data_IF_956067452605
#
_entry.id   IF_956067452605
#
_cell.length_a   1.000
_cell.length_b   1.000
_cell.length_c   1.000
_cell.angle_alpha   90.00
_cell.angle_beta   90.00
_cell.angle_gamma   90.00
#
_symmetry.space_group_name_H-M   'P 1'
#
loop_
_entity.id
_entity.type
_entity.pdbx_description
1 polymer ?
#
# COMPACT_ATOMS: atom_id res chain seq x y z
N UNK A 1 -7.24 -23.09 -18.57
CA UNK A 1 -7.95 -22.43 -17.84
C UNK A 1 -7.81 -21.14 -18.68
N UNK A 2 -6.87 -20.25 -18.72
CA UNK A 2 -6.30 -18.80 -19.45
C UNK A 2 -7.84 -18.73 -20.68
N UNK A 3 -7.66 -19.88 -21.65
CA UNK A 3 -8.54 -19.87 -22.85
C UNK A 3 -9.83 -19.17 -23.09
N UNK A 4 -10.45 -20.24 -21.57
CA UNK A 4 -11.64 -20.19 -21.36
C UNK A 4 -12.12 -18.96 -20.63
N UNK A 5 -11.35 -17.99 -19.61
CA UNK A 5 -11.40 -16.80 -19.12
C UNK A 5 -11.14 -16.15 -19.87
N UNK A 6 -10.41 -15.83 -21.41
CA UNK A 6 -10.52 -15.20 -22.81
C UNK A 6 -11.80 -14.57 -23.17
N UNK A 7 -11.95 -16.32 -23.75
CA UNK A 7 -13.22 -16.32 -24.42
C UNK A 7 -14.70 -15.59 -23.52
N UNK A 8 -14.72 -15.81 -22.35
CA UNK A 8 -15.93 -15.09 -20.98
C UNK A 8 -15.97 -13.30 -21.45
N UNK A 9 -14.32 -13.52 -20.82
CA UNK A 9 -14.50 -11.46 -20.94
C UNK A 9 -14.40 -10.70 -22.24
N UNK A 10 -14.18 -11.52 -23.38
CA UNK A 10 -14.03 -10.82 -24.90
C UNK A 10 -15.83 -10.58 -24.93
N UNK A 11 -16.50 -11.73 -24.45
CA UNK A 11 -17.97 -11.76 -24.60
C UNK A 11 -18.31 -10.75 -23.97
N UNK A 12 -17.96 -10.26 -22.38
CA UNK A 12 -18.44 -9.48 -21.87
C UNK A 12 -19.00 -10.12 -20.32
N UNK A 13 -18.25 -11.20 -20.36
CA UNK A 13 -19.27 -11.52 -19.26
C UNK A 13 -18.11 -11.74 -17.93
N UNK A 14 -18.33 -11.69 -16.98
CA UNK A 14 -18.27 -11.92 -15.59
C UNK A 14 -17.38 -12.62 -15.55
N UNK A 15 -16.08 -13.28 -14.57
CA UNK A 15 -15.79 -14.82 -14.45
C UNK A 15 -15.97 -14.34 -12.76
N UNK A 16 -15.89 -15.96 -12.18
CA UNK A 16 -15.92 -16.16 -10.85
C UNK A 16 -14.62 -15.91 -10.31
N UNK A 17 -14.78 -15.71 -8.90
CA UNK A 17 -13.76 -15.41 -8.00
C UNK A 17 -12.16 -17.07 -8.45
N UNK A 18 -12.63 -17.87 -8.56
CA UNK A 18 -12.31 -19.10 -8.94
C UNK A 18 -11.70 -19.25 -9.75
N UNK A 19 -12.20 -19.07 -11.20
CA UNK A 19 -11.65 -18.81 -12.64
C UNK A 19 -10.41 -17.93 -12.78
N UNK A 20 -10.82 -16.97 -12.23
CA UNK A 20 -9.83 -15.54 -12.21
C UNK A 20 -8.81 -16.08 -11.35
N UNK A 21 -8.84 -16.52 -10.28
CA UNK A 21 -7.41 -16.86 -9.30
C UNK A 21 -6.75 -18.30 -10.63
N UNK A 22 -7.75 -19.39 -10.62
CA UNK A 22 -6.85 -20.21 -11.55
C UNK A 22 -6.33 -19.89 -13.30
N UNK A 23 -7.07 -18.53 -13.26
CA UNK A 23 -6.43 -18.24 -14.37
C UNK A 23 -4.70 -17.50 -14.26
N UNK A 24 -5.06 -16.35 -13.06
CA UNK A 24 -3.81 -16.03 -12.73
C UNK A 24 -2.59 -16.78 -12.10
N UNK A 25 -3.04 -18.03 -11.58
CA UNK A 25 -2.57 -18.58 -11.20
C UNK A 25 -1.33 -19.52 -12.25
N UNK A 26 -2.21 -19.95 -13.65
CA UNK A 26 -1.59 -20.42 -14.63
C UNK A 26 -0.52 -19.25 -15.62
N UNK A 27 -0.93 -17.83 -15.56
CA UNK A 27 -0.52 -16.92 -16.08
C UNK A 27 0.97 -16.97 -14.96
N UNK A 28 1.26 -16.59 -13.35
CA UNK A 28 2.04 -16.63 -12.54
C UNK A 28 3.07 -18.11 -12.78
N UNK A 29 2.23 -19.16 -13.12
CA UNK A 29 3.33 -20.15 -13.06
C UNK A 29 3.95 -20.56 -14.68
N UNK A 30 3.59 -19.58 -15.00
CA UNK A 30 4.62 -19.43 -16.40
C UNK A 30 3.95 -20.35 -17.66
N UNK A 31 2.73 -20.43 -17.29
CA UNK A 31 1.91 -21.67 -18.30
C UNK A 31 1.46 -21.20 -19.43
N UNK A 32 1.40 -19.84 -19.85
CA UNK A 32 1.01 -18.97 -20.68
C UNK A 32 1.59 -18.09 -21.39
N UNK A 33 1.14 -18.08 -22.86
CA UNK A 33 1.75 -16.87 -23.94
C UNK A 33 1.89 -15.45 -23.54
N UNK A 34 2.53 -14.56 -23.97
CA UNK A 34 2.31 -13.46 -23.29
C UNK A 34 1.01 -12.65 -24.69
N UNK A 35 1.04 -13.50 -25.89
CA UNK A 35 -0.61 -13.05 -26.65
C UNK A 35 -1.53 -13.04 -25.16
N UNK A 36 -1.38 -14.97 -24.83
CA UNK A 36 -2.75 -14.78 -23.87
C UNK A 36 -2.91 -13.58 -22.59
N UNK A 37 -1.76 -13.26 -22.27
CA UNK A 37 -1.58 -12.76 -21.01
C UNK A 37 -2.43 -11.47 -21.33
N UNK A 38 -1.94 -10.55 -22.39
CA UNK A 38 -2.18 -9.40 -23.37
C UNK A 38 -3.92 -9.80 -23.24
N UNK A 39 -4.08 -10.32 -24.33
CA UNK A 39 -5.42 -10.25 -24.53
C UNK A 39 -6.59 -10.69 -23.13
N UNK A 40 -5.99 -11.54 -21.91
CA UNK A 40 -6.70 -11.49 -21.10
C UNK A 40 -6.76 -10.45 -20.34
N UNK A 41 -6.01 -9.09 -20.42
CA UNK A 41 -5.64 -8.31 -19.66
C UNK A 41 -6.62 -6.95 -20.19
N UNK A 42 -6.34 -6.78 -21.22
CA UNK A 42 -6.88 -6.01 -22.21
C UNK A 42 -8.64 -6.48 -22.16
N UNK A 43 -8.51 -7.40 -22.72
CA UNK A 43 -10.29 -7.86 -22.14
C UNK A 43 -11.07 -7.25 -20.76
N UNK A 44 -10.22 -7.92 -19.74
CA UNK A 44 -10.53 -7.29 -18.27
C UNK A 44 -10.91 -6.14 -18.48
N UNK A 45 -9.80 -4.66 -18.68
CA UNK A 45 -9.67 -3.57 -18.67
C UNK A 45 -10.63 -2.88 -19.70
N UNK A 46 -10.96 -3.84 -21.25
CA UNK A 46 -11.94 -3.37 -21.44
C UNK A 46 -13.66 -3.58 -20.99
N UNK A 47 -13.56 -4.16 -20.27
CA UNK A 47 -15.12 -4.80 -19.26
C UNK A 47 -15.29 -4.11 -18.27
N UNK A 48 -13.98 -3.57 -17.83
CA UNK A 48 -14.00 -3.16 -16.45
C UNK A 48 -13.88 -4.26 -15.33
N UNK A 49 -13.15 -4.89 -14.45
CA UNK A 49 -12.90 -5.69 -13.67
C UNK A 49 -14.08 -5.42 -12.30
N UNK A 50 -14.51 -6.78 -12.24
CA UNK A 50 -15.43 -6.88 -10.85
C UNK A 50 -14.65 -7.11 -9.26
N UNK A 51 -15.71 -7.19 -8.43
CA UNK A 51 -14.98 -7.48 -6.74
C UNK A 51 -14.45 -9.22 -6.94
N UNK A 52 -15.29 -9.68 -7.53
CA UNK A 52 -14.60 -11.27 -7.31
C UNK A 52 -13.54 -11.82 -8.11
N UNK A 53 -13.46 -10.67 -9.34
CA UNK A 53 -12.66 -10.83 -10.43
C UNK A 53 -11.02 -10.32 -9.76
N UNK A 54 -11.29 -9.17 -9.13
CA UNK A 54 -10.15 -8.47 -8.36
C UNK A 54 -9.59 -9.38 -7.09
N UNK A 55 -10.89 -9.59 -6.22
CA UNK A 55 -10.25 -10.92 -5.34
C UNK A 55 -9.44 -11.93 -5.53
N UNK A 56 -10.26 -12.41 -6.58
CA UNK A 56 -9.55 -13.65 -7.30
C UNK A 56 -8.21 -13.39 -7.47
N UNK A 57 -7.53 -12.96 -8.23
CA UNK A 57 -6.82 -12.15 -9.04
C UNK A 57 -5.53 -11.95 -7.48
N UNK A 58 -5.83 -10.85 -6.62
CA UNK A 58 -5.08 -10.70 -5.43
C UNK A 58 -4.49 -12.27 -4.68
N UNK A 59 -5.72 -13.08 -4.57
CA UNK A 59 -5.48 -14.01 -3.86
C UNK A 59 -4.37 -15.15 -4.34
N UNK A 60 -4.71 -15.31 -5.74
CA UNK A 60 -4.07 -16.11 -6.69
C UNK A 60 -1.92 -15.14 -6.39
N UNK A 61 -1.92 -13.91 -6.62
CA UNK A 61 -0.91 -13.41 -6.55
C UNK A 61 -0.33 -13.32 -4.72
N UNK A 62 -0.81 -13.44 -3.77
CA UNK A 62 -1.06 -13.95 -2.44
C UNK A 62 0.07 -15.25 -2.55
N UNK A 63 -0.66 -16.22 -2.97
CA UNK A 63 -0.49 -17.32 -3.05
C UNK A 63 0.49 -18.21 -3.80
N UNK A 64 1.51 -17.19 -4.50
CA UNK A 64 2.45 -17.06 -5.23
C UNK A 64 3.45 -16.71 -4.62
N UNK A 65 3.20 -15.45 -4.08
CA UNK A 65 4.34 -14.88 -2.91
C UNK A 65 5.34 -15.96 -1.88
N UNK A 66 6.47 -15.22 -1.60
CA UNK A 66 7.34 -15.94 -0.82
C UNK A 66 6.76 -16.20 0.43
N UNK A 67 6.38 -17.40 1.49
CA UNK A 67 5.92 -17.15 2.45
C UNK A 67 6.39 -16.35 3.47
N UNK A 68 5.60 -15.94 3.74
CA UNK A 68 5.49 -14.63 5.48
C UNK A 68 4.63 -14.87 6.53
N UNK A 69 5.16 -15.32 7.79
CA UNK A 69 4.25 -15.38 8.84
C UNK A 69 4.44 -14.56 10.05
N UNK A 70 3.46 -14.27 10.47
CA UNK A 70 3.12 -12.96 11.52
C UNK A 70 3.00 -13.44 12.60
N UNK A 71 3.06 -14.83 13.22
CA UNK A 71 2.66 -15.47 14.08
C UNK A 71 1.03 -15.26 14.43
N UNK A 72 0.00 -15.05 13.80
CA UNK A 72 -1.53 -14.74 13.89
C UNK A 72 -1.91 -13.31 14.47
N UNK A 73 -0.57 -11.95 14.66
CA UNK A 73 -0.82 -11.10 15.42
C UNK A 73 -1.00 -10.31 14.05
N UNK A 74 -1.87 -9.58 14.50
CA UNK A 74 -2.82 -8.42 13.81
C UNK A 74 -1.75 -7.64 13.37
N UNK A 75 -1.76 -6.89 12.00
CA UNK A 75 -0.82 -5.81 11.25
C UNK A 75 -1.69 -4.92 10.60
N UNK A 76 -1.06 -3.97 10.56
CA UNK A 76 -1.40 -2.92 9.69
C UNK A 76 -0.63 -2.47 8.51
N UNK A 77 -1.07 -2.69 7.21
CA UNK A 77 -0.44 -1.82 6.01
C UNK A 77 -0.68 -0.66 5.57
N UNK A 78 0.14 0.20 5.09
CA UNK A 78 -0.22 1.98 4.63
C UNK A 78 0.35 1.93 3.47
N UNK A 79 -0.42 1.70 2.29
CA UNK A 79 -0.33 1.69 1.05
C UNK A 79 -0.72 2.65 0.37
N UNK A 80 -0.51 3.17 -1.05
CA UNK A 80 -1.53 3.57 -2.24
C UNK A 80 -1.42 2.83 -3.57
N UNK A 81 -1.92 2.67 -4.46
CA UNK A 81 -2.29 2.53 -5.60
C UNK A 81 -1.49 2.90 -6.67
N UNK A 82 -0.58 3.89 -6.46
CA UNK A 82 -0.01 4.59 -7.10
C UNK A 82 -0.48 5.63 -8.53
N UNK A 83 0.27 6.47 -9.29
CA UNK A 83 -0.48 6.76 -10.69
C UNK A 83 -1.55 7.71 -10.61
N UNK A 84 -1.34 8.68 -9.56
CA UNK A 84 -2.07 10.28 -9.11
C UNK A 84 -1.35 11.04 -9.94
N UNK A 85 0.11 11.09 -10.68
CA UNK A 85 0.44 12.11 -10.86
C UNK A 85 1.27 13.54 -10.17
N UNK A 86 0.99 13.33 -9.40
CA UNK A 86 1.34 14.10 -8.03
C UNK A 86 2.31 14.24 -7.91
N UNK A 87 3.69 13.79 -8.00
CA UNK A 87 4.46 13.59 -7.35
C UNK A 87 4.94 13.45 -5.91
N UNK A 88 4.22 13.40 -4.91
CA UNK A 88 4.56 13.73 -3.93
C UNK A 88 5.91 12.95 -3.08
N UNK A 89 6.30 13.44 -2.16
CA UNK A 89 6.90 12.22 -1.48
C UNK A 89 6.03 11.29 -1.04
N UNK A 90 7.18 10.33 -0.01
CA UNK A 90 6.72 9.06 0.49
C UNK A 90 5.89 9.26 1.39
N UNK A 91 5.03 9.84 1.38
CA UNK A 91 3.57 10.30 2.81
C UNK A 91 3.51 8.92 3.34
N UNK A 92 2.75 7.73 2.94
CA UNK A 92 2.59 6.19 3.59
C UNK A 92 3.91 5.63 4.22
N UNK A 93 4.95 5.52 3.27
CA UNK A 93 6.45 5.54 4.12
C UNK A 93 6.20 6.57 5.23
N UNK A 94 6.77 7.31 5.20
CA UNK A 94 6.84 8.56 6.62
C UNK A 94 5.53 8.11 7.71
N UNK A 95 4.50 7.91 7.16
CA UNK A 95 3.48 7.65 8.15
C UNK A 95 3.64 6.09 8.86
N UNK A 96 3.90 5.27 7.69
CA UNK A 96 4.24 3.95 8.63
C UNK A 96 4.84 3.87 9.92
N UNK A 97 6.18 4.64 9.88
CA UNK A 97 6.97 4.80 10.96
C UNK A 97 6.37 5.60 12.12
N UNK A 98 5.17 6.65 11.96
CA UNK A 98 4.64 7.01 13.22
C UNK A 98 3.68 5.74 13.64
N UNK A 99 2.89 5.31 12.65
CA UNK A 99 1.78 4.12 13.19
C UNK A 99 2.93 2.68 14.26
N UNK A 100 3.95 2.69 13.85
CA UNK A 100 4.40 1.49 14.01
C UNK A 100 5.12 2.49 15.72
N UNK A 101 5.41 3.30 15.76
CA UNK A 101 6.09 4.23 17.07
C UNK A 101 5.23 4.34 17.84
N UNK A 102 3.38 4.21 17.27
CA UNK A 102 2.13 4.19 17.90
C UNK A 102 2.08 2.84 18.66
N UNK A 103 2.58 1.98 18.56
CA UNK A 103 2.78 0.57 19.19
C UNK A 103 1.75 -0.19 18.17
N UNK A 104 1.58 -0.12 17.37
CA UNK A 104 0.89 -0.83 15.87
C UNK A 104 1.95 -1.68 15.02
N UNK A 105 1.89 -2.78 14.92
CA UNK A 105 2.67 -3.55 14.25
C UNK A 105 2.44 -3.24 12.44
N UNK A 106 3.51 -3.04 11.74
CA UNK A 106 2.98 -2.78 10.33
C UNK A 106 4.06 -3.99 9.83
N UNK A 107 3.07 -4.04 8.60
CA UNK A 107 3.87 -5.02 7.61
C UNK A 107 4.16 -3.98 6.21
N UNK A 108 5.03 -3.01 6.34
CA UNK A 108 4.58 -2.09 4.78
C UNK A 108 5.22 -3.36 3.53
N UNK A 109 4.60 -3.35 2.79
CA UNK A 109 4.42 -4.07 1.17
C UNK A 109 5.21 -3.03 0.24
N UNK A 110 5.71 -2.85 -0.84
CA UNK A 110 6.46 -1.77 -1.77
C UNK A 110 7.41 -2.38 -2.52
N UNK A 111 7.33 -1.02 -3.27
CA UNK A 111 8.27 -1.44 -4.69
C UNK A 111 9.28 -0.34 -4.57
N UNK A 112 10.10 -0.31 -6.03
CA UNK A 112 10.51 0.52 -6.68
C UNK A 112 9.45 1.03 -6.86
N UNK A 113 10.20 2.85 -7.56
CA UNK A 113 9.13 3.85 -8.44
C UNK A 113 8.53 3.00 -9.97
N UNK A 114 7.60 3.07 -10.10
CA UNK A 114 7.07 2.94 -11.76
C UNK A 114 6.77 4.24 -12.49
N UNK A 115 6.44 5.26 -11.71
CA UNK A 115 5.92 6.42 -12.60
C UNK A 115 5.95 7.34 -11.65
N UNK A 116 6.36 7.41 -10.45
CA UNK A 116 6.62 8.81 -10.01
C UNK A 116 8.96 9.05 -9.83
N UNK A 117 9.09 9.52 -8.67
CA UNK A 117 10.25 10.03 -8.78
C UNK A 117 11.56 8.46 -7.88
N UNK A 118 10.42 8.83 -6.78
CA UNK A 118 10.93 7.70 -5.92
C UNK A 118 9.51 6.76 -5.07
N UNK A 119 9.82 5.36 -5.20
CA UNK A 119 9.16 4.42 -4.50
C UNK A 119 8.88 4.14 -3.12
N UNK A 120 8.63 3.20 -2.37
CA UNK A 120 8.80 3.34 -1.20
C UNK A 120 10.28 2.61 -0.94
N UNK A 121 10.64 1.34 -1.59
CA UNK A 121 11.97 0.85 -1.51
C UNK A 121 12.76 1.66 -1.88
N UNK A 122 12.86 2.88 -3.00
CA UNK A 122 14.07 3.60 -3.04
C UNK A 122 14.22 4.43 -1.53
N UNK A 123 13.46 5.32 -1.51
CA UNK A 123 13.52 5.95 0.10
C UNK A 123 14.22 5.07 1.12
N UNK A 124 13.57 3.99 1.51
CA UNK A 124 13.80 3.20 2.29
C UNK A 124 15.74 2.82 2.12
N UNK A 125 16.16 2.87 1.10
CA UNK A 125 17.52 2.78 0.86
C UNK A 125 18.26 3.74 1.33
N UNK A 126 17.62 4.75 0.51
CA UNK A 126 18.00 6.58 0.81
C UNK A 126 18.24 6.62 2.02
N UNK A 127 17.51 6.31 2.95
CA UNK A 127 17.30 6.26 4.77
C UNK A 127 18.67 5.27 5.14
N UNK A 128 19.17 4.47 4.11
CA UNK A 128 19.83 3.33 4.87
C UNK A 128 19.76 1.92 5.40
N UNK A 129 18.46 1.74 5.36
CA UNK A 129 17.51 0.38 5.27
C UNK A 129 18.25 -0.45 4.05
N UNK A 130 18.44 -1.75 4.63
CA UNK A 130 18.43 -3.08 3.98
C UNK A 130 17.43 -3.37 3.21
N UNK A 131 16.84 -3.33 2.05
CA UNK A 131 15.58 -4.11 1.53
C UNK A 131 15.72 -4.98 1.44
N UNK A 132 16.49 -5.35 0.56
CA UNK A 132 17.02 -6.88 0.72
C UNK A 132 17.15 -7.84 1.52
N UNK A 133 16.05 -7.52 2.41
CA UNK A 133 16.13 -8.61 4.03
C UNK A 133 15.24 -10.38 3.60
N UNK A 134 15.53 -11.46 3.90
CA UNK A 134 14.44 -12.66 3.75
C UNK A 134 13.69 -12.57 4.69
N UNK A 135 12.61 -13.46 4.27
CA UNK A 135 11.34 -13.43 4.92
C UNK A 135 11.33 -13.93 6.57
N UNK A 136 12.27 -14.74 6.68
CA UNK A 136 12.76 -15.22 8.19
C UNK A 136 13.57 -13.52 8.95
N UNK A 137 14.39 -12.60 8.83
CA UNK A 137 14.81 -11.82 9.14
C UNK A 137 13.82 -10.08 8.90
N UNK A 138 12.75 -10.14 8.11
CA UNK A 138 11.82 -9.27 7.93
C UNK A 138 10.49 -9.70 9.09
N UNK A 139 10.28 -11.47 9.41
CA UNK A 139 9.27 -11.32 10.22
C UNK A 139 10.00 -11.03 11.64
N UNK A 140 11.41 -11.55 12.15
CA UNK A 140 12.26 -11.20 13.11
C UNK A 140 11.74 -9.45 13.26
N UNK A 141 12.77 -8.85 12.59
CA UNK A 141 11.98 -7.65 12.58
C UNK A 141 11.07 -6.83 13.05
N UNK A 142 9.70 -7.75 12.63
CA UNK A 142 8.54 -7.02 12.52
C UNK A 142 8.71 -7.42 14.42
N UNK A 143 9.07 -8.56 14.61
CA UNK A 143 8.78 -8.72 16.23
C UNK A 143 9.61 -8.42 17.23
N UNK A 144 10.71 -8.05 16.87
CA UNK A 144 11.49 -6.65 17.83
C UNK A 144 11.08 -5.68 17.69
N UNK A 145 10.90 -5.30 16.82
CA UNK A 145 10.54 -3.83 16.51
C UNK A 145 9.41 -2.61 15.91
N UNK A 146 8.71 -3.90 15.47
CA UNK A 146 7.01 -3.56 15.20
C UNK A 146 7.23 -3.23 13.76
N UNK A 147 7.76 -3.45 13.33
CA UNK A 147 8.22 -2.57 11.38
C UNK A 147 8.70 -3.57 10.83
N UNK A 148 8.16 -4.00 9.67
CA UNK A 148 9.28 -4.24 8.51
C UNK A 148 8.99 -4.05 7.04
N UNK A 149 9.30 -3.99 5.99
CA UNK A 149 9.51 -4.11 4.99
C UNK A 149 9.62 -5.48 4.20
N UNK A 150 8.44 -5.52 3.07
CA UNK A 150 8.16 -6.51 2.00
C UNK A 150 8.51 -5.96 1.13
N UNK A 151 9.66 -6.39 0.24
CA UNK A 151 10.03 -5.68 -1.07
C UNK A 151 9.83 -6.66 -2.18
N UNK A 152 8.77 -6.21 -2.87
CA UNK A 152 7.65 -6.77 -3.98
C UNK A 152 8.74 -7.46 -4.76
N UNK A 153 9.62 -7.28 -5.17
CA UNK A 153 10.41 -7.81 -6.08
C UNK A 153 10.95 -9.10 -5.32
N UNK A 154 11.08 -9.24 -3.89
CA UNK A 154 11.63 -10.27 -3.95
C UNK A 154 10.45 -11.56 -3.54
N UNK A 155 9.42 -11.04 -2.91
CA UNK A 155 8.45 -11.80 -2.59
C UNK A 155 7.42 -12.08 -3.97
N UNK A 156 7.27 -11.16 -4.82
CA UNK A 156 6.23 -12.13 -5.79
C UNK A 156 7.38 -12.25 -6.83
N UNK A 157 8.38 -13.04 -7.69
CA UNK A 157 9.26 -13.70 -8.37
C UNK A 157 8.23 -13.84 -9.63
N UNK A 158 6.86 -14.21 -9.38
CA UNK A 158 6.48 -14.70 -10.39
C UNK A 158 5.58 -13.77 -11.43
N UNK A 159 5.93 -12.27 -10.74
CA UNK A 159 5.49 -10.90 -11.69
C UNK A 159 6.43 -11.38 -13.17
N UNK A 160 7.68 -11.84 -13.14
CA UNK A 160 8.51 -11.98 -14.55
C UNK A 160 7.80 -12.33 -15.47
N UNK A 161 6.74 -13.28 -15.16
CA UNK A 161 6.09 -13.44 -16.39
C UNK A 161 5.01 -12.56 -17.02
N UNK A 162 4.81 -11.67 -16.49
CA UNK A 162 3.66 -10.56 -16.36
C UNK A 162 4.29 -9.19 -17.01
N UNK A 163 5.45 -9.29 -16.24
CA UNK A 163 6.35 -7.67 -17.14
C UNK A 163 6.15 -7.30 -18.17
N UNK A 164 6.45 -8.79 -19.26
CA UNK A 164 6.46 -8.35 -20.81
C UNK A 164 5.52 -7.41 -21.33
N UNK A 165 4.08 -8.01 -21.14
CA UNK A 165 3.24 -7.77 -21.62
C UNK A 165 2.29 -6.72 -21.02
N UNK A 166 2.80 -6.40 -19.83
CA UNK A 166 2.46 -5.38 -19.21
C UNK A 166 3.17 -4.13 -19.79
N UNK A 167 4.83 -4.07 -19.93
CA UNK A 167 5.47 -2.96 -20.65
C UNK A 167 4.97 -2.87 -22.16
N UNK A 168 4.66 -4.08 -22.99
CA UNK A 168 4.00 -3.54 -24.51
C UNK A 168 2.37 -3.02 -24.51
N UNK A 169 1.50 -3.38 -23.18
CA UNK A 169 0.40 -2.78 -23.37
C UNK A 169 0.12 -1.34 -22.87
N UNK A 170 0.99 -0.81 -22.37
CA UNK A 170 1.45 0.85 -22.01
C UNK A 170 0.03 1.14 -21.45
N UNK A 171 -0.57 0.62 -20.86
CA UNK A 171 -2.16 1.13 -20.22
C UNK A 171 -2.05 0.28 -19.03
N UNK A 172 -2.80 0.98 -18.54
CA UNK A 172 -3.48 0.40 -16.80
C UNK A 172 -4.64 -0.69 -17.14
N UNK A 173 -3.46 -1.85 -16.37
CA UNK A 173 -4.85 -3.16 -16.37
C UNK A 173 -5.01 -3.50 -14.73
N UNK A 174 -5.36 -4.59 -14.46
CA UNK A 174 -5.64 -5.26 -12.89
C UNK A 174 -4.59 -5.20 -12.72
N UNK A 175 -3.06 -5.39 -13.02
CA UNK A 175 -2.33 -5.55 -11.95
C UNK A 175 -1.60 -4.18 -11.56
N UNK A 176 -2.39 -2.87 -11.96
CA UNK A 176 -2.19 -1.84 -11.30
C UNK A 176 -2.95 -1.60 -10.25
N UNK A 177 -3.47 -2.29 -9.39
CA UNK A 177 -4.27 -2.38 -8.10
C UNK A 177 -4.42 -3.51 -7.53
N UNK A 178 -3.79 -4.43 -8.16
CA UNK A 178 -3.31 -5.85 -7.38
C UNK A 178 -1.96 -5.51 -6.19
N UNK A 179 -1.15 -4.64 -6.76
CA UNK A 179 0.36 -3.94 -5.79
C UNK A 179 -0.43 -4.01 -4.29
N UNK A 180 -1.44 -3.11 -3.89
CA UNK A 180 -1.84 -2.98 -2.76
C UNK A 180 -2.60 -3.82 -2.06
N UNK A 181 -2.91 -5.04 -2.75
CA UNK A 181 -4.05 -6.08 -2.41
C UNK A 181 -2.97 -7.40 -2.16
N UNK A 182 -1.64 -7.36 -2.56
CA UNK A 182 -0.92 -8.72 -2.52
C UNK A 182 0.26 -8.46 -1.63
N UNK A 183 0.18 -8.06 -0.31
CA UNK A 183 0.90 -7.57 0.45
C UNK A 183 1.17 -9.37 1.07
N UNK A 184 2.24 -9.82 1.21
CA UNK A 184 2.27 -11.46 1.82
C UNK A 184 2.11 -12.05 3.37
N UNK A 185 2.07 -10.79 3.76
CA UNK A 185 1.93 -10.88 5.29
C UNK A 185 0.40 -11.23 5.67
N UNK A 186 -0.43 -10.64 4.72
CA UNK A 186 -1.81 -10.53 5.06
C UNK A 186 -2.44 -9.75 5.83
N UNK A 187 -1.65 -8.40 5.71
CA UNK A 187 -2.16 -7.74 6.72
C UNK A 187 -3.94 -7.51 6.85
N UNK A 188 -3.88 -7.89 8.61
CA UNK A 188 -5.65 -7.45 8.55
C UNK A 188 -6.32 -6.10 8.73
N UNK A 189 -5.46 -5.54 8.62
CA UNK A 189 -5.93 -3.81 8.75
C UNK A 189 -5.09 -3.15 7.59
N UNK A 190 -5.94 -2.52 7.05
CA UNK A 190 -5.60 -1.39 5.85
C UNK A 190 -5.92 0.07 5.88
N UNK A 191 -4.84 0.60 5.27
CA UNK A 191 -4.93 2.12 5.15
C UNK A 191 -4.44 1.93 3.35
N UNK A 192 -5.47 2.51 2.56
CA UNK A 192 -5.43 1.83 0.98
C UNK A 192 -5.91 3.51 0.60
N UNK A 193 -4.60 3.85 -0.10
CA UNK A 193 -5.08 5.55 -1.11
C UNK A 193 -5.21 4.76 -2.59
N UNK A 194 -6.60 5.44 -2.93
CA UNK A 194 -6.49 5.13 -4.61
C UNK A 194 -6.81 6.61 -5.38
N UNK A 195 -6.21 6.75 -6.68
CA UNK A 195 -5.54 7.60 -7.18
C UNK A 195 -7.13 7.35 -8.31
N UNK A 196 -8.01 6.76 -8.32
CA UNK A 196 -9.21 6.20 -9.28
C UNK A 196 -10.78 6.60 -8.21
N UNK A 197 -11.28 6.98 -8.26
CA UNK A 197 -12.60 7.48 -7.18
C UNK A 197 -13.39 6.07 -6.90
N UNK A 198 -13.44 5.53 -8.34
CA UNK A 198 -14.52 4.34 -8.28
C UNK A 198 -13.74 3.35 -7.87
N UNK A 199 -12.90 2.89 -7.61
CA UNK A 199 -12.31 1.97 -6.48
C UNK A 199 -12.52 2.44 -5.06
N UNK A 200 -13.33 3.34 -4.77
CA UNK A 200 -13.74 3.37 -3.49
C UNK A 200 -15.05 2.53 -2.83
N UNK A 201 -15.90 2.08 -4.11
CA UNK A 201 -16.56 1.51 -4.05
C UNK A 201 -16.73 -0.25 -3.82
N UNK A 202 -15.90 -0.34 -4.85
CA UNK A 202 -15.08 -2.30 -4.94
C UNK A 202 -14.20 -2.63 -3.76
N UNK A 203 -13.41 -1.51 -3.56
CA UNK A 203 -11.95 -2.19 -2.83
C UNK A 203 -12.24 -2.27 -1.52
N UNK A 204 -13.29 -1.92 -0.60
CA UNK A 204 -13.35 -2.55 0.26
C UNK A 204 -13.83 -3.87 0.92
N UNK A 205 -14.84 -4.20 -0.03
CA UNK A 205 -15.63 -5.47 -0.21
C UNK A 205 -14.20 -6.86 -0.86
N UNK A 206 -13.77 -5.87 -1.50
CA UNK A 206 -12.23 -6.80 -2.68
C UNK A 206 -11.33 -7.38 -0.75
N UNK A 207 -11.04 -6.36 -0.21
CA UNK A 207 -9.78 -6.27 0.86
C UNK A 207 -10.86 -7.46 2.09
N UNK A 208 -12.02 -7.46 2.08
CA UNK A 208 -12.87 -7.67 3.18
C UNK A 208 -12.65 -9.52 2.54
N UNK A 209 -13.19 -9.78 1.62
CA UNK A 209 -12.81 -11.02 0.92
C UNK A 209 -11.48 -12.26 1.22
N UNK A 210 -10.20 -10.70 0.87
CA UNK A 210 -9.35 -11.06 1.23
C UNK A 210 -9.03 -11.02 2.62
N UNK A 211 -9.73 -11.28 3.29
CA UNK A 211 -9.36 -11.45 4.93
C UNK A 211 -8.97 -10.17 6.11
N UNK A 212 -8.90 -9.12 4.89
CA UNK A 212 -8.64 -7.39 6.31
C UNK A 212 -10.01 -7.81 6.52
N UNK A 213 -10.09 -7.15 7.78
CA UNK A 213 -10.81 -7.15 9.11
C UNK A 213 -11.58 -5.67 9.21
N UNK A 214 -10.55 -4.67 9.39
CA UNK A 214 -10.66 -3.49 9.34
C UNK A 214 -9.54 -2.21 8.35
N UNK A 215 -10.14 -1.29 7.95
CA UNK A 215 -9.28 -0.50 6.78
C UNK A 215 -10.37 0.55 6.90
N UNK A 216 -9.39 1.40 5.86
CA UNK A 216 -9.99 2.59 4.98
C UNK A 216 -9.81 2.84 3.62
N UNK A 217 -10.73 3.10 2.82
CA UNK A 217 -10.01 2.98 1.35
C UNK A 217 -10.39 4.71 1.10
N UNK A 218 -9.32 4.94 0.67
CA UNK A 218 -9.23 6.90 0.45
C UNK A 218 -9.10 7.28 -0.65
N UNK A 219 -9.81 8.77 -1.57
CA UNK A 219 -9.07 9.59 -2.25
C UNK A 219 -9.41 10.42 -1.94
N UNK A 220 -8.13 11.43 -1.96
CA UNK A 220 -8.02 12.99 -2.12
C UNK A 220 -9.08 13.25 -3.62
N UNK A 221 -9.69 14.56 -3.14
CA UNK A 221 -10.94 15.05 -4.03
C UNK A 221 -9.62 16.15 -5.08
N UNK A 222 -8.04 16.18 -4.74
CA UNK A 222 -7.45 16.71 -5.77
C UNK A 222 -6.69 15.54 -6.38
N UNK A 223 -7.38 14.24 -6.29
CA UNK A 223 -6.42 13.19 -7.19
C UNK A 223 -5.71 12.36 -6.09
N UNK A 224 -5.31 12.57 -5.04
CA UNK A 224 -3.93 11.85 -4.55
C UNK A 224 -4.71 10.66 -4.34
N UNK A 225 -3.75 9.51 -4.10
CA UNK A 225 -4.00 8.67 -3.36
C UNK A 225 -3.26 8.15 -2.32
N UNK A 226 -3.99 9.22 -1.21
CA UNK A 226 -3.40 9.46 0.28
C UNK A 226 -4.75 10.31 0.75
N UNK A 227 -4.37 10.72 2.06
CA UNK A 227 -5.36 11.69 3.02
C UNK A 227 -4.41 12.91 2.52
N UNK A 228 -5.43 13.79 1.77
CA UNK A 228 -4.79 15.11 1.30
C UNK A 228 -4.90 16.36 2.39
N UNK A 229 -3.63 16.93 2.35
CA UNK A 229 -3.80 18.77 2.95
C UNK A 229 -4.55 19.50 2.05
N UNK A 230 -4.71 19.34 0.90
CA UNK A 230 -4.72 20.43 -0.16
C UNK A 230 -6.93 20.57 -0.07
N UNK A 231 -7.60 19.60 0.17
CA UNK A 231 -8.95 19.77 0.32
C UNK A 231 -9.65 18.41 1.34
N UNK A 232 -10.97 18.17 0.79
CA UNK A 232 -11.35 16.96 1.45
C UNK A 232 -10.91 15.51 1.11
N UNK A 233 -11.20 14.49 1.85
CA UNK A 233 -10.86 12.96 1.20
C UNK A 233 -11.80 12.25 1.24
N UNK A 234 -12.65 11.74 0.48
CA UNK A 234 -13.70 10.66 0.44
C UNK A 234 -12.68 9.34 1.01
N UNK A 235 -13.88 8.78 1.92
CA UNK A 235 -13.56 7.46 2.70
C UNK A 235 -14.28 6.41 2.83
N UNK A 236 -13.58 5.50 2.22
CA UNK A 236 -14.50 4.35 2.76
C UNK A 236 -14.33 3.45 3.77
N UNK A 237 -14.74 3.70 4.80
CA UNK A 237 -14.20 3.13 6.22
C UNK A 237 -14.86 1.64 5.83
N UNK A 238 -14.21 0.67 6.29
CA UNK A 238 -15.05 -0.30 6.67
C UNK A 238 -14.26 -1.15 8.19
N UNK A 239 -15.40 -2.39 8.73
CA UNK A 239 -14.78 -2.91 9.75
C UNK A 239 -15.82 -4.54 10.09
N UNK A 240 -15.81 -5.60 10.03
CA UNK A 240 -16.13 -6.65 10.21
C UNK A 240 -17.31 -6.58 9.40
N UNK A 241 -17.08 -6.59 8.02
CA UNK A 241 -18.70 -6.45 7.04
C UNK A 241 -19.18 -5.41 7.12
N UNK A 242 -19.26 -4.40 7.53
CA UNK A 242 -19.60 -3.21 7.84
C UNK A 242 -18.81 -1.95 6.84
N UNK A 243 -19.38 -1.29 5.63
CA UNK A 243 -18.45 -0.45 5.43
C UNK A 243 -19.43 1.47 5.29
N UNK A 244 -18.83 2.51 5.71
CA UNK A 244 -19.63 3.48 6.23
C UNK A 244 -18.14 4.16 5.07
N UNK A 245 -19.42 5.57 4.56
CA UNK A 245 -18.54 6.62 3.52
C UNK A 245 -18.97 7.99 4.15
N UNK A 246 -17.16 8.47 4.55
CA UNK A 246 -17.48 9.67 5.15
C UNK A 246 -16.33 10.26 4.30
N UNK A 247 -16.15 11.64 4.69
CA UNK A 247 -15.29 12.51 4.71
C UNK A 247 -14.53 12.80 5.14
N UNK A 248 -12.89 13.23 5.52
CA UNK A 248 -11.90 14.12 6.15
C UNK A 248 -11.53 15.07 5.45
N UNK A 249 -11.62 16.05 6.06
CA UNK A 249 -10.37 17.69 6.10
C UNK A 249 -9.41 17.82 7.25
N UNK A 250 -8.83 18.54 5.95
CA UNK A 250 -7.87 19.30 7.52
C UNK A 250 -8.61 19.98 8.81
N UNK A 251 -9.47 20.49 8.53
CA UNK A 251 -9.84 21.75 9.52
C UNK A 251 -10.57 20.41 10.81
N UNK A 252 -11.25 19.34 10.39
CA UNK A 252 -11.06 18.36 11.51
C UNK A 252 -10.29 18.26 12.65
N UNK A 253 -8.92 18.47 11.86
CA UNK A 253 -8.09 18.39 12.35
C UNK A 253 -7.06 19.88 13.33
N UNK A 254 -7.95 20.65 13.09
CA UNK A 254 -7.47 22.42 13.22
C UNK A 254 -6.03 22.84 12.46
N UNK A 255 -6.11 22.18 10.88
CA UNK A 255 -4.84 21.76 10.00
C UNK A 255 -5.18 23.15 9.22
N UNK A 256 -4.68 23.72 8.34
CA UNK A 256 -5.04 24.42 7.25
C UNK A 256 -4.40 23.75 6.06
N UNK A 257 -5.53 24.14 5.01
CA UNK A 257 -4.94 23.66 3.41
C UNK A 257 -3.81 24.42 3.16
N UNK A 258 -3.00 23.00 2.41
CA UNK A 258 -1.70 23.89 1.33
C UNK A 258 -1.90 23.50 0.21
N UNK A 259 -1.29 23.82 -0.97
CA UNK A 259 -1.26 24.16 -1.95
C UNK A 259 -0.47 22.45 -2.56
N UNK A 260 -1.10 22.16 -3.75
CA UNK A 260 -0.49 20.83 -4.22
C UNK A 260 1.48 21.05 -4.43
N UNK A 261 1.96 22.09 -4.59
CA UNK A 261 3.56 22.11 -4.97
C UNK A 261 4.31 22.09 -3.28
N UNK A 262 3.27 22.49 -2.38
CA UNK A 262 3.57 22.35 -0.96
C UNK A 262 4.09 20.46 -0.63
N UNK A 263 3.32 19.64 -1.07
CA UNK A 263 3.87 18.74 -0.80
C UNK A 263 4.60 17.70 -2.21
N UNK A 264 4.93 18.17 -3.31
CA UNK A 264 6.17 17.70 -4.45
C UNK A 264 7.20 17.24 -3.13
N UNK A 265 7.25 15.92 -3.54
CA UNK A 265 9.02 14.95 -3.05
C UNK A 265 9.72 15.55 -4.17
N UNK A 266 10.75 14.66 -4.53
CA UNK A 266 11.76 14.52 -5.57
C UNK A 266 12.76 13.30 -5.19
N UNK A 267 13.99 13.40 -6.19
CA UNK A 267 14.90 11.83 -5.98
C UNK A 267 14.75 11.73 -4.23
N UNK A 268 14.75 9.75 -4.48
CA UNK A 268 15.05 9.33 -2.97
C UNK A 268 15.71 10.31 -2.45
N UNK A 269 17.02 10.58 -2.04
CA UNK A 269 17.57 11.11 -1.41
C UNK A 269 17.22 12.56 -0.33
N UNK A 270 16.05 13.29 -2.12
CA UNK A 270 15.65 14.47 -1.24
C UNK A 270 14.91 13.75 -0.67
N UNK A 271 13.45 12.88 -0.85
CA UNK A 271 12.52 12.31 -0.15
C UNK A 271 12.89 11.45 1.44
N UNK A 272 14.33 11.29 1.30
CA UNK A 272 15.01 10.36 2.75
C UNK A 272 14.98 12.09 3.68
N UNK A 273 15.76 12.90 2.95
CA UNK A 273 15.96 14.43 3.95
C UNK A 273 14.52 14.38 4.15
N UNK A 274 13.50 14.69 3.21
CA UNK A 274 12.20 15.06 3.66
C UNK A 274 11.70 14.42 4.70
N UNK A 275 11.84 12.78 4.79
CA UNK A 275 11.20 12.21 5.53
C UNK A 275 11.62 12.12 7.23
N UNK A 276 13.37 12.52 7.40
CA UNK A 276 14.15 12.74 8.77
C UNK A 276 13.82 14.17 8.97
N UNK A 277 13.55 15.01 8.04
CA UNK A 277 13.22 15.97 9.06
C UNK A 277 11.70 16.11 9.32
N UNK A 278 10.78 15.47 8.65
CA UNK A 278 9.55 15.37 9.78
C UNK A 278 9.45 14.40 10.51
N UNK A 279 10.06 13.40 10.73
CA UNK A 279 10.45 12.53 12.24
C UNK A 279 11.19 13.23 13.02
N UNK A 280 12.15 14.01 12.66
CA UNK A 280 13.07 15.04 13.69
C UNK A 280 11.90 15.96 14.33
N UNK A 281 10.87 16.24 13.57
CA UNK A 281 9.68 17.47 14.07
C UNK A 281 9.41 18.60 13.57
N UNK A 282 10.04 18.96 12.22
CA UNK A 282 9.81 19.88 11.48
C UNK A 282 8.76 20.36 11.19
N UNK A 283 8.18 21.32 11.34
CA UNK A 283 6.64 22.11 10.94
C UNK A 283 6.64 22.15 9.90
N UNK A 284 5.43 22.12 9.08
CA UNK A 284 4.85 22.63 7.63
C UNK A 284 4.14 21.78 7.15
N UNK A 285 3.58 21.67 5.97
CA UNK A 285 2.34 20.60 5.39
C UNK A 285 2.72 19.23 4.85
N UNK A 286 3.71 19.22 4.78
CA UNK A 286 4.75 17.74 4.50
C UNK A 286 4.62 16.93 5.74
N UNK A 287 4.75 17.83 7.26
CA UNK A 287 4.27 17.05 8.24
C UNK A 287 3.20 16.89 9.12
N UNK A 288 1.90 17.98 8.47
CA UNK A 288 0.55 18.18 8.73
C UNK A 288 0.12 16.36 7.57
N UNK A 289 0.11 16.16 6.47
CA UNK A 289 -0.20 15.75 5.62
C UNK A 289 0.14 14.10 5.98
N UNK A 290 1.41 14.03 6.48
CA UNK A 290 1.85 12.32 7.56
C UNK A 290 1.29 12.16 8.74
N UNK A 291 0.78 13.44 9.77
CA UNK A 291 -0.32 13.34 10.51
C UNK A 291 -1.22 12.66 10.35
N UNK A 292 -2.19 13.08 9.33
CA UNK A 292 -3.15 12.63 9.27
C UNK A 292 -3.67 11.25 8.31
N UNK A 293 -2.50 10.76 7.94
CA UNK A 293 -2.44 9.52 7.12
C UNK A 293 -2.55 8.41 8.40
N UNK A 294 -1.32 9.08 9.48
CA UNK A 294 -1.08 8.80 10.63
C UNK A 294 -1.93 8.18 11.64
N UNK A 295 -2.97 9.38 11.77
CA UNK A 295 -4.18 9.40 12.49
C UNK A 295 -5.58 8.12 12.13
N UNK A 296 -5.29 8.24 10.44
CA UNK A 296 -6.11 7.55 9.75
C UNK A 296 -5.89 6.01 10.49
N UNK A 297 -4.31 5.25 10.16
CA UNK A 297 -4.01 4.13 10.56
C UNK A 297 -3.85 3.96 11.83
N UNK A 298 -3.83 5.19 12.85
CA UNK A 298 -4.27 4.88 14.15
C UNK A 298 -5.56 4.27 14.54
N UNK A 299 -6.23 5.38 14.09
CA UNK A 299 -7.73 4.86 14.18
C UNK A 299 -8.23 3.41 13.91
N UNK A 300 -7.81 2.93 12.80
CA UNK A 300 -7.47 1.73 12.23
C UNK A 300 -7.48 0.61 12.93
N UNK A 301 -6.73 0.72 13.90
CA UNK A 301 -5.55 -0.17 14.66
C UNK A 301 -6.74 0.16 16.28
N UNK A 302 -6.78 0.74 16.19
CA UNK A 302 -7.57 1.32 17.80
C UNK A 302 -8.73 1.59 17.86
N UNK A 303 -9.69 1.17 17.49
CA UNK A 303 -11.21 1.63 16.94
C UNK A 303 -11.85 1.99 17.96
N UNK A 304 -11.54 2.37 19.32
CA UNK A 304 -12.01 2.87 20.23
C UNK A 304 -11.27 4.35 20.47
N UNK A 305 -10.81 5.03 19.97
CA UNK A 305 -9.92 6.40 19.29
C UNK A 305 -11.32 6.95 18.51
N UNK A 306 -11.51 8.78 18.87
CA UNK A 306 -11.92 9.21 17.66
C UNK A 306 -10.61 9.81 16.92
N UNK A 307 -10.61 9.91 15.65
CA UNK A 307 -10.01 10.46 15.00
C UNK A 307 -9.05 11.22 14.98
N UNK A 308 -9.36 12.30 16.04
CA UNK A 308 -9.09 13.40 15.95
C UNK A 308 -8.39 13.14 17.92
N UNK A 309 -8.69 12.38 18.31
CA UNK A 309 -7.43 11.39 19.28
C UNK A 309 -6.78 11.03 18.92
N UNK A 310 -6.87 10.01 17.82
CA UNK A 310 -5.65 9.24 16.66
C UNK A 310 -4.74 10.37 16.09
N UNK A 311 -5.35 11.38 16.06
CA UNK A 311 -4.49 12.16 15.51
C UNK A 311 -3.83 12.96 16.47
N UNK A 312 -4.29 13.20 17.72
CA UNK A 312 -3.44 14.00 19.09
C UNK A 312 -2.65 12.92 19.22
N UNK A 313 -2.77 11.56 19.50
CA UNK A 313 -1.54 10.36 19.35
C UNK A 313 -0.52 10.45 18.73
N UNK A 314 -0.80 10.62 16.93
CA UNK A 314 0.48 10.98 16.33
C UNK A 314 1.36 11.41 16.30
N UNK A 315 0.62 13.07 16.85
CA UNK A 315 1.36 14.50 17.21
C UNK A 315 2.51 14.27 18.26
N UNK A 316 1.64 13.30 19.34
CA UNK A 316 2.46 13.09 21.07
C UNK A 316 3.68 12.17 20.43
N UNK A 317 3.42 11.42 19.36
CA UNK A 317 4.64 10.01 19.06
C UNK A 317 5.49 10.84 17.99
N UNK A 318 5.24 12.02 17.50
CA UNK A 318 5.98 12.48 16.62
C UNK A 318 7.01 13.27 17.52
N UNK A 319 6.31 14.26 18.27
CA UNK A 319 6.97 15.46 18.77
C UNK A 319 7.81 14.72 20.06
N UNK A 320 7.78 13.45 20.62
CA UNK A 320 8.41 13.36 21.82
C UNK A 320 9.74 12.35 20.97
N UNK A 321 10.23 12.24 19.41
CA UNK A 321 11.08 11.37 18.44
C UNK A 321 10.74 10.04 18.69
N UNK A 322 10.25 9.69 19.29
CA UNK A 322 9.64 8.54 18.99
C UNK A 322 9.39 7.75 17.45
N UNK A 323 9.12 8.23 16.49
CA UNK A 323 9.04 8.18 15.33
C UNK A 323 10.36 8.06 14.84
N UNK A 324 11.62 9.29 14.81
CA UNK A 324 12.53 9.03 14.65
C UNK A 324 13.65 8.32 14.92
N UNK A 325 13.33 7.56 16.37
CA UNK A 325 14.10 6.22 17.11
C UNK A 325 13.60 5.11 16.29
N UNK A 326 12.19 4.61 15.75
CA UNK A 326 11.75 3.96 15.39
C UNK A 326 12.16 3.80 13.96
N UNK A 327 12.19 4.46 13.50
CA UNK A 327 13.42 4.78 11.69
C UNK A 327 14.64 4.11 12.11
N UNK A 328 15.81 4.48 12.92
CA UNK A 328 16.58 4.72 13.33
C UNK A 328 17.19 2.97 13.78
N UNK A 329 16.26 2.36 14.83
CA UNK A 329 15.82 1.12 15.33
C UNK A 329 15.66 0.30 14.00
N UNK A 330 14.78 0.56 12.79
CA UNK A 330 14.57 -0.23 11.60
C UNK A 330 15.87 -0.53 10.64
N UNK A 331 16.29 0.76 10.78
CA UNK A 331 18.06 1.04 9.59
C UNK A 331 18.48 -0.02 10.27
N UNK A 332 18.96 0.13 11.79
CA UNK A 332 20.11 -0.40 12.60
C UNK A 332 19.92 -2.24 12.24
N UNK A 333 18.51 -2.65 12.26
CA UNK A 333 17.62 -3.81 12.35
C UNK A 333 18.05 -4.53 11.19
N UNK A 334 17.53 -3.92 10.42
CA UNK A 334 17.96 -4.03 8.71
C UNK A 334 19.28 -4.54 8.17
N UNK A 335 19.96 -3.88 8.25
CA UNK A 335 21.78 -4.13 8.51
C UNK A 335 22.34 -5.05 9.12
N UNK A 336 21.82 -5.65 10.01
CA UNK A 336 22.17 -6.47 11.23
C UNK A 336 22.50 -8.45 10.41
N UNK A 337 24.10 -8.46 10.18
CA UNK A 337 23.90 -9.62 9.25
C UNK A 337 24.08 -9.31 7.87
N UNK A 338 24.18 -8.35 7.40
CA UNK A 338 24.62 -7.33 6.25
C UNK A 338 26.33 -7.69 5.84
N UNK A 339 26.97 -8.13 7.15
CA UNK A 339 28.68 -7.84 7.14
C UNK A 339 28.96 -9.65 7.02
N UNK A 340 28.23 -10.18 6.81
CA UNK A 340 28.42 -11.78 7.23
C UNK A 340 28.55 -12.28 5.42
N UNK A 341 28.04 -11.89 4.27
CA UNK A 341 28.34 -12.21 3.21
C UNK A 341 29.37 -11.85 2.32
#
# INVERSE_FOLDING_TARGET
MIKEAIKQTVAGKNLSYEMTAAAINEIMSGQTSDIQIAAFLTALATKGETIDEIAGAAAAMRAQALPFKTEDRPTLEIVGTGGDQAHTFNISTTSAFIAAAAGIPVTKHGNRAASSLSGAADVLEALGANINTSPQNSAKTLDEIGICFLFAQEYHQAMRYVAPARKELAFRTLFNILGPLANPAGASMQLLGVSDERLLEQLPDVLQKLGVTAGMVVHGTDGLDEITLTGPTKVAAFRNGQVKKIEITPEQFGLKRCRPEDLVGGTPTENATITREILAGKKGPKRDVVLMNAAAAVQIAKPQLTLAAAFKQAVDVLDSGQAQAKLNEFVADTNRGADVA
#
